data_IF_290964460384
#
_entry.id   IF_290964460384
#
_cell.length_a   1.000
_cell.length_b   1.000
_cell.length_c   1.000
_cell.angle_alpha   90.00
_cell.angle_beta   90.00
_cell.angle_gamma   90.00
#
_symmetry.space_group_name_H-M   'P 1'
#
loop_
_entity.id
_entity.type
_entity.pdbx_description
1 polymer ?
#
# COMPACT_ATOMS: atom_id res chain seq x y z
N UNK A 1 57.76 -39.03 -35.48
CA UNK A 1 57.56 -39.32 -33.77
C UNK A 1 58.36 -38.31 -33.63
N UNK A 2 58.50 -37.38 -32.40
CA UNK A 2 59.13 -36.93 -31.31
C UNK A 2 59.40 -35.13 -32.15
N UNK A 3 58.14 -34.12 -31.45
CA UNK A 3 58.38 -33.58 -30.20
C UNK A 3 59.61 -32.86 -29.67
N UNK A 4 59.71 -31.40 -29.58
CA UNK A 4 59.64 -30.79 -28.26
C UNK A 4 59.31 -29.07 -28.75
N UNK A 5 58.56 -28.96 -27.93
CA UNK A 5 58.46 -27.74 -26.36
C UNK A 5 59.10 -26.42 -26.73
N UNK A 6 58.49 -25.12 -26.45
CA UNK A 6 57.05 -24.63 -25.59
C UNK A 6 57.33 -23.35 -25.65
N UNK A 7 56.68 -22.58 -25.38
CA UNK A 7 56.24 -21.32 -24.63
C UNK A 7 54.48 -21.07 -24.71
N UNK A 8 54.15 -20.64 -23.35
CA UNK A 8 53.20 -20.56 -22.36
C UNK A 8 52.88 -18.96 -22.65
N UNK A 9 52.07 -18.34 -23.45
CA UNK A 9 51.01 -17.36 -23.63
C UNK A 9 49.74 -17.06 -22.73
N UNK A 10 49.72 -16.88 -21.22
CA UNK A 10 48.46 -16.87 -20.59
C UNK A 10 48.39 -15.59 -20.82
N UNK A 11 47.13 -14.60 -21.41
CA UNK A 11 46.14 -13.45 -21.65
C UNK A 11 44.72 -13.71 -21.00
N UNK A 12 44.48 -12.71 -20.38
CA UNK A 12 43.19 -12.90 -19.46
C UNK A 12 41.80 -12.28 -19.85
N UNK A 13 41.06 -13.22 -19.32
CA UNK A 13 39.36 -12.81 -19.59
C UNK A 13 39.13 -11.36 -19.72
N UNK A 14 37.64 -11.41 -21.30
CA UNK A 14 36.95 -10.45 -20.81
C UNK A 14 35.43 -10.87 -20.98
N UNK A 15 34.86 -11.06 -19.26
CA UNK A 15 33.25 -11.74 -20.13
C UNK A 15 32.86 -10.29 -20.04
N UNK A 16 32.26 -10.26 -21.46
CA UNK A 16 31.23 -9.24 -21.98
C UNK A 16 29.78 -9.83 -21.05
N UNK A 17 29.31 -9.39 -20.07
CA UNK A 17 28.10 -9.43 -19.69
C UNK A 17 26.91 -8.47 -20.00
N UNK A 18 26.23 -9.19 -21.30
CA UNK A 18 25.07 -8.23 -21.81
C UNK A 18 24.27 -8.05 -20.58
N UNK A 19 23.93 -6.86 -20.44
CA UNK A 19 22.99 -6.01 -19.46
C UNK A 19 22.00 -6.03 -20.45
N UNK A 20 20.79 -6.52 -20.28
CA UNK A 20 19.51 -6.70 -20.65
C UNK A 20 18.70 -5.54 -19.98
N UNK A 21 18.54 -4.36 -21.17
CA UNK A 21 17.83 -2.73 -20.51
C UNK A 21 16.33 -3.77 -20.98
N UNK A 22 15.90 -4.08 -19.95
CA UNK A 22 13.98 -4.10 -19.65
C UNK A 22 14.02 -2.58 -19.50
N UNK A 23 13.42 -1.72 -20.61
CA UNK A 23 12.63 -0.70 -21.10
C UNK A 23 10.68 -1.22 -20.50
N UNK A 24 11.03 -1.57 -19.00
CA UNK A 24 9.75 -1.48 -18.41
C UNK A 24 8.69 -0.37 -18.76
N UNK A 25 7.67 -0.66 -20.08
CA UNK A 25 6.37 0.07 -20.06
C UNK A 25 5.62 0.80 -18.82
N UNK A 26 5.99 1.74 -18.45
CA UNK A 26 5.07 2.22 -17.23
C UNK A 26 3.62 2.36 -17.63
N UNK A 27 3.05 1.46 -17.06
CA UNK A 27 1.32 1.74 -17.23
C UNK A 27 0.55 3.04 -16.86
N UNK A 28 0.26 3.68 -17.45
CA UNK A 28 -0.35 5.32 -16.87
C UNK A 28 -1.07 5.18 -16.17
N UNK A 29 -0.75 5.61 -14.83
CA UNK A 29 -1.78 5.71 -13.26
C UNK A 29 -2.93 6.11 -14.27
N UNK A 30 -4.43 5.98 -14.33
CA UNK A 30 -5.29 6.04 -14.14
C UNK A 30 -6.21 6.28 -12.83
N UNK A 31 -5.55 8.43 -12.69
CA UNK A 31 -6.20 8.96 -11.83
C UNK A 31 -7.69 9.02 -11.91
N UNK A 32 -8.45 8.15 -11.02
CA UNK A 32 -9.78 8.42 -11.02
C UNK A 32 -10.04 8.84 -9.88
N UNK A 33 -11.36 9.55 -9.52
CA UNK A 33 -12.47 9.98 -8.71
C UNK A 33 -12.39 8.95 -7.38
N UNK A 34 -11.54 7.59 -7.47
CA UNK A 34 -11.17 6.48 -6.52
C UNK A 34 -10.15 6.67 -6.22
N UNK A 35 -9.16 7.77 -6.47
CA UNK A 35 -7.96 8.29 -5.71
C UNK A 35 -8.09 8.86 -4.11
N UNK A 36 -6.74 8.29 -3.64
CA UNK A 36 -6.86 8.71 -1.90
C UNK A 36 -6.56 10.40 -2.32
N UNK A 37 -7.43 11.30 -1.72
CA UNK A 37 -7.05 12.45 -2.11
C UNK A 37 -5.93 13.21 -1.60
N UNK A 38 -5.19 14.10 -1.47
CA UNK A 38 -4.18 14.67 -1.21
C UNK A 38 -4.77 15.43 0.47
N UNK A 39 -3.87 15.01 1.52
CA UNK A 39 -4.80 15.26 2.86
C UNK A 39 -5.54 13.78 3.34
N UNK A 40 -5.37 12.64 2.62
CA UNK A 40 -6.85 11.69 3.44
C UNK A 40 -6.24 10.37 3.50
N UNK A 41 -6.22 10.09 4.30
CA UNK A 41 -6.36 8.62 4.94
C UNK A 41 -7.10 7.07 4.29
N UNK A 42 -6.73 6.56 3.33
CA UNK A 42 -7.77 5.67 2.71
C UNK A 42 -7.62 4.43 3.26
N UNK A 43 -9.00 3.89 3.52
CA UNK A 43 -8.62 2.04 3.91
C UNK A 43 -10.05 1.24 2.94
N UNK A 44 -9.47 0.35 2.74
CA UNK A 44 -9.85 -0.54 1.99
C UNK A 44 -10.41 -1.86 2.44
N UNK A 45 -11.57 -2.60 2.00
CA UNK A 45 -11.76 -3.77 2.48
C UNK A 45 -11.19 -4.74 2.06
N UNK A 46 -10.77 -4.88 0.67
CA UNK A 46 -10.26 -5.88 0.03
C UNK A 46 -8.47 -5.56 -0.43
N UNK A 47 -8.05 -6.22 -0.94
CA UNK A 47 -6.66 -6.15 -1.42
C UNK A 47 -6.22 -5.81 -2.43
N UNK A 48 -5.09 -4.78 -2.45
CA UNK A 48 -4.60 -3.73 -3.09
C UNK A 48 -5.51 -2.51 -3.53
N UNK A 49 -5.88 -2.14 -2.70
CA UNK A 49 -6.98 -0.91 -2.53
C UNK A 49 -8.43 -0.84 -3.98
N UNK A 50 -9.08 -2.21 -3.59
CA UNK A 50 -9.97 -2.59 -3.83
C UNK A 50 -11.14 -2.84 -3.04
N UNK A 51 -12.38 -2.58 -3.46
CA UNK A 51 -13.59 -2.90 -2.97
C UNK A 51 -14.12 -1.73 -2.24
N UNK A 52 -14.45 -2.17 -1.08
CA UNK A 52 -15.31 -0.84 0.02
C UNK A 52 -14.42 0.13 0.54
N UNK A 53 -14.34 1.24 0.29
CA UNK A 53 -13.40 2.51 0.25
C UNK A 53 -14.21 3.44 1.86
N UNK A 54 -13.17 3.81 2.19
CA UNK A 54 -13.25 4.77 3.61
C UNK A 54 -12.21 5.70 3.23
N UNK A 55 -12.70 6.73 3.37
CA UNK A 55 -11.43 8.20 3.19
C UNK A 55 -11.73 9.03 4.46
N UNK A 56 -10.97 10.18 4.73
CA UNK A 56 -10.92 11.35 5.85
C UNK A 56 -9.45 11.74 6.29
N UNK A 57 -9.63 12.92 6.11
CA UNK A 57 -8.94 14.04 6.85
C UNK A 57 -8.82 13.83 8.29
N UNK A 58 -9.47 12.97 8.97
CA UNK A 58 -10.10 13.16 10.10
C UNK A 58 -9.55 11.66 10.95
N UNK A 59 -9.70 12.22 12.82
CA UNK A 59 -9.30 10.53 12.94
C UNK A 59 -10.64 10.03 13.29
N UNK A 60 -10.20 8.91 12.98
CA UNK A 60 -11.89 8.25 12.63
C UNK A 60 -11.77 7.28 13.97
N UNK A 61 -12.31 7.48 15.38
CA UNK A 61 -12.43 6.75 16.57
C UNK A 61 -12.54 4.93 16.34
N UNK A 62 -13.99 4.87 15.43
CA UNK A 62 -14.55 4.02 15.06
C UNK A 62 -14.67 3.45 13.60
N UNK A 63 -15.11 2.52 13.20
CA UNK A 63 -15.26 2.24 11.60
C UNK A 63 -16.62 1.80 11.70
N UNK A 64 -17.34 1.53 12.86
CA UNK A 64 -18.62 1.31 12.88
C UNK A 64 -19.38 2.50 12.80
N UNK A 65 -20.65 2.21 11.66
CA UNK A 65 -21.41 3.55 11.45
C UNK A 65 -20.37 4.36 10.49
N UNK A 66 -19.43 4.01 9.63
CA UNK A 66 -18.74 4.88 8.94
C UNK A 66 -19.46 4.72 7.67
N UNK A 67 -19.74 5.37 6.60
CA UNK A 67 -20.02 5.84 5.36
C UNK A 67 -19.22 5.20 4.51
N UNK A 68 -19.10 3.81 4.29
CA UNK A 68 -17.73 3.37 3.50
C UNK A 68 -18.79 2.81 2.09
N UNK A 69 -17.96 2.84 1.26
CA UNK A 69 -18.95 2.53 -0.45
C UNK A 69 -18.00 1.82 -1.00
N UNK A 70 -18.85 0.70 -1.78
CA UNK A 70 -18.16 0.19 -2.97
C UNK A 70 -19.17 0.28 -4.22
N UNK A 71 -18.54 0.12 -5.21
CA UNK A 71 -19.38 0.37 -6.40
C UNK A 71 -19.78 -1.25 -6.99
N UNK A 72 -20.66 -1.25 -6.86
CA UNK A 72 -21.23 -2.49 -7.72
C UNK A 72 -20.53 -2.69 -9.21
N UNK A 73 -20.00 -3.51 -9.28
CA UNK A 73 -19.86 -3.51 -11.06
C UNK A 73 -20.60 -3.61 -12.49
N UNK A 74 -21.95 -4.09 -12.00
CA UNK A 74 -22.54 -4.20 -12.68
C UNK A 74 -23.79 -2.85 -13.16
N UNK A 75 -23.66 -2.35 -11.75
CA UNK A 75 -25.22 -1.25 -12.20
C UNK A 75 -24.16 0.42 -11.53
N UNK A 76 -22.80 0.53 -11.66
CA UNK A 76 -22.26 1.35 -10.67
C UNK A 76 -22.34 2.17 -9.49
N UNK A 77 -24.10 1.34 -8.74
CA UNK A 77 -24.36 2.08 -7.41
C UNK A 77 -23.43 1.99 -6.56
N UNK A 78 -23.52 3.25 -5.91
CA UNK A 78 -22.54 2.74 -4.91
C UNK A 78 -23.70 2.28 -3.44
N UNK A 79 -23.04 1.25 -3.02
CA UNK A 79 -23.75 0.31 -2.31
C UNK A 79 -23.01 0.87 -0.37
N UNK A 80 -23.43 1.19 0.71
CA UNK A 80 -22.82 1.04 2.13
C UNK A 80 -22.26 -0.35 2.30
N UNK A 81 -20.62 -0.42 2.91
CA UNK A 81 -20.60 -1.26 3.46
C UNK A 81 -19.43 -0.90 4.85
N UNK A 82 -19.85 -2.58 5.87
CA UNK A 82 -18.77 -1.99 7.02
C UNK A 82 -17.04 -2.11 6.53
N UNK A 83 -16.84 -1.05 7.40
CA UNK A 83 -15.30 -1.41 7.67
C UNK A 83 -14.79 -2.09 8.35
N UNK A 84 -15.66 -1.96 9.65
CA UNK A 84 -15.07 -2.39 10.92
C UNK A 84 -14.68 -4.21 10.61
N UNK A 85 -13.11 -3.99 11.47
CA UNK A 85 -12.69 -5.51 11.21
C UNK A 85 -12.34 -5.57 9.94
N UNK A 86 -12.41 -4.98 8.82
CA UNK A 86 -12.79 -5.39 7.33
C UNK A 86 -11.43 -4.89 6.46
N UNK A 87 -10.36 -4.21 7.33
CA UNK A 87 -9.25 -3.60 6.34
C UNK A 87 -8.49 -4.30 6.11
N UNK A 88 -8.14 -4.21 4.60
CA UNK A 88 -7.31 -5.03 3.84
C UNK A 88 -6.18 -4.46 3.06
N UNK A 89 -6.19 -3.30 3.04
CA UNK A 89 -5.10 -2.38 2.40
C UNK A 89 -5.24 -0.79 2.36
N UNK A 90 -4.54 0.19 2.42
CA UNK A 90 -4.61 1.64 2.61
C UNK A 90 -3.31 2.23 2.09
N UNK A 91 -4.15 4.04 1.90
CA UNK A 91 -2.72 4.82 2.00
C UNK A 91 -2.81 5.89 2.83
N UNK A 92 -1.99 6.26 2.91
CA UNK A 92 -1.96 7.38 3.97
C UNK A 92 -0.91 8.66 2.61
N UNK A 93 -2.23 9.65 2.26
CA UNK A 93 -1.78 10.74 1.70
C UNK A 93 -1.07 12.06 1.73
N UNK A 94 -2.32 11.95 3.39
CA UNK A 94 -1.94 12.68 4.33
C UNK A 94 -1.76 14.29 3.69
N UNK A 95 -1.54 15.23 4.92
CA UNK A 95 -0.77 16.51 4.55
C UNK A 95 0.70 16.70 5.27
N UNK A 96 1.37 17.40 4.21
CA UNK A 96 2.90 17.45 4.96
C UNK A 96 3.20 18.12 5.71
N UNK A 97 1.84 19.01 6.40
CA UNK A 97 2.09 20.47 7.23
C UNK A 97 1.52 20.71 8.90
N UNK A 98 0.88 19.63 8.43
CA UNK A 98 -0.09 19.06 10.07
C UNK A 98 -0.26 17.47 10.68
N UNK A 99 -0.62 16.45 9.85
CA UNK A 99 -0.42 15.06 10.25
C UNK A 99 0.09 14.28 9.26
N UNK A 100 1.12 13.85 9.73
CA UNK A 100 1.99 13.04 8.93
C UNK A 100 1.73 11.36 9.15
N UNK A 101 1.52 10.85 10.47
CA UNK A 101 1.60 9.17 10.82
C UNK A 101 0.15 9.05 11.54
N UNK A 102 -0.35 8.29 10.08
CA UNK A 102 -1.92 7.35 11.00
C UNK A 102 -0.94 6.14 12.03
N UNK A 103 -2.17 6.20 13.02
CA UNK A 103 -1.78 5.08 13.79
C UNK A 103 -3.31 3.89 13.69
N UNK A 104 -3.12 2.79 13.19
CA UNK A 104 -4.62 1.62 13.13
C UNK A 104 -4.34 1.21 14.21
N UNK A 105 -6.03 0.97 15.30
CA UNK A 105 -6.31 -0.07 16.24
C UNK A 105 -7.20 -1.15 16.09
N UNK A 106 -7.29 -1.98 16.81
CA UNK A 106 -7.74 -3.09 16.71
C UNK A 106 -9.10 -2.96 17.47
N UNK A 107 -9.46 -1.74 18.14
CA UNK A 107 -10.67 -1.87 18.73
C UNK A 107 -10.92 -0.16 18.95
N UNK A 108 -12.49 0.34 19.02
CA UNK A 108 -12.57 1.77 19.30
C UNK A 108 -11.85 2.41 20.77
N UNK A 109 -11.60 3.85 20.09
CA UNK A 109 -10.79 4.75 21.15
C UNK A 109 -8.95 4.02 20.91
N UNK A 110 -8.36 3.62 20.15
CA UNK A 110 -7.35 3.39 20.69
C UNK A 110 -7.29 2.97 21.61
N UNK A 111 -8.17 1.71 22.21
CA UNK A 111 -8.01 1.05 23.36
C UNK A 111 -7.85 -0.34 23.32
N UNK A 112 -7.57 -0.58 21.52
CA UNK A 112 -7.74 -1.81 21.42
C UNK A 112 -5.46 -1.61 20.97
N UNK A 113 -5.28 -3.33 20.53
CA UNK A 113 -4.04 -3.13 19.81
C UNK A 113 -3.52 -2.12 18.86
N UNK A 114 -2.75 -1.75 18.81
CA UNK A 114 -1.54 -1.38 18.09
C UNK A 114 -1.33 -1.96 16.46
N UNK A 115 -2.19 -1.77 15.33
CA UNK A 115 -1.84 -2.51 14.01
C UNK A 115 -0.50 -2.07 13.62
N UNK A 116 -0.96 -0.70 12.92
CA UNK A 116 0.14 -0.43 12.24
C UNK A 116 0.36 1.22 12.44
N UNK A 117 1.44 1.66 12.12
CA UNK A 117 1.61 3.06 11.53
C UNK A 117 1.94 3.17 10.41
N UNK A 118 1.45 4.03 9.39
CA UNK A 118 1.18 4.71 7.97
C UNK A 118 1.74 5.44 8.14
N UNK A 119 3.18 6.20 7.33
CA UNK A 119 3.77 7.59 7.71
C UNK A 119 3.23 8.14 6.40
N UNK A 120 3.56 9.44 6.38
CA UNK A 120 3.00 10.03 5.02
C UNK A 120 3.64 9.24 4.25
N UNK A 121 2.51 8.91 2.86
CA UNK A 121 3.41 8.21 1.75
C UNK A 121 3.38 7.02 1.52
N UNK A 122 2.85 6.49 2.57
CA UNK A 122 2.97 5.21 3.00
C UNK A 122 1.58 4.36 2.22
N UNK A 123 1.75 3.38 2.01
CA UNK A 123 1.01 2.56 1.24
C UNK A 123 1.21 1.06 1.54
N UNK A 124 -0.49 0.65 1.53
CA UNK A 124 0.04 -1.21 1.67
C UNK A 124 -1.17 -1.82 1.20
N UNK A 125 -0.51 -2.67 -0.23
CA UNK A 125 -1.43 -3.52 -0.70
C UNK A 125 -2.33 -4.85 0.13
N UNK A 126 -1.50 -4.93 0.99
CA UNK A 126 -1.97 -5.80 2.00
C UNK A 126 -1.51 -5.58 3.57
N UNK A 127 -2.03 -5.44 4.44
CA UNK A 127 -1.27 -4.89 6.38
C UNK A 127 -1.19 -6.43 6.55
N UNK A 128 -1.38 -7.83 5.78
CA UNK A 128 -0.49 -8.76 6.50
C UNK A 128 -1.43 -9.56 7.17
N UNK A 129 -1.41 -11.01 7.47
CA UNK A 129 -2.42 -11.98 7.83
C UNK A 129 -2.69 -11.85 9.49
N UNK A 130 -2.21 -11.52 10.00
CA UNK A 130 -2.23 -10.68 11.47
C UNK A 130 -3.01 -9.61 11.77
N UNK A 131 -3.03 -8.45 10.90
CA UNK A 131 -3.75 -7.22 11.56
C UNK A 131 -4.41 -7.13 10.07
N UNK A 132 -4.71 -7.84 9.06
CA UNK A 132 -5.67 -7.50 8.70
C UNK A 132 -6.98 -8.11 8.64
N UNK A 133 -7.99 -6.97 8.44
CA UNK A 133 -9.55 -7.27 9.00
C UNK A 133 -9.71 -7.55 10.15
N UNK A 134 -8.79 -6.38 11.19
CA UNK A 134 -9.02 -6.12 12.38
C UNK A 134 -9.05 -4.76 12.88
N UNK A 135 -8.89 -3.51 12.02
CA UNK A 135 -8.64 -2.32 11.81
C UNK A 135 -10.17 -2.37 12.51
N UNK A 136 -10.42 -1.53 13.60
CA UNK A 136 -11.59 -0.74 14.00
C UNK A 136 -11.71 1.21 14.02
N UNK A 137 -10.08 1.42 13.63
CA UNK A 137 -10.20 2.86 13.97
C UNK A 137 -8.72 3.56 13.68
N UNK A 138 -8.58 4.43 13.62
CA UNK A 138 -6.97 4.94 12.89
C UNK A 138 -7.34 6.83 14.28
N UNK A 139 -6.49 7.10 14.23
CA UNK A 139 -5.84 8.58 14.75
C UNK A 139 -4.67 9.21 13.98
N UNK A 140 -4.62 10.00 13.77
CA UNK A 140 -3.95 11.14 13.05
C UNK A 140 -2.50 11.56 14.34
N UNK A 141 -1.66 11.32 14.00
CA UNK A 141 -0.28 11.84 15.50
C UNK A 141 0.52 12.24 14.51
N UNK A 142 1.18 13.48 15.54
CA UNK A 142 2.27 14.07 14.46
C UNK A 142 3.33 13.53 14.50
N UNK A 143 4.23 13.62 13.81
CA UNK A 143 5.84 13.00 13.28
C UNK A 143 6.64 13.41 14.46
#
# INVERSE_FOLDING_TARGET
>A
MRRSFARIGVVLVAATGSALISLGVASPASAGRYDCDPGEYCTYNDFAYSGGRFTTESTTPDYDGVDAWTKLPVTGTLVPVTLNDRVSSYRNNGNPHTYSVVASYEHRYGGGRLLWKAPLGANSRYVGDNNNDRASGHYWVRS
#
